data_IF_159117367736
#
_entry.id   IF_159117367736
#
_cell.length_a   1.000
_cell.length_b   1.000
_cell.length_c   1.000
_cell.angle_alpha   90.00
_cell.angle_beta   90.00
_cell.angle_gamma   90.00
#
_symmetry.space_group_name_H-M   'P 1'
#
loop_
_entity.id
_entity.type
_entity.pdbx_description
1 polymer ?
#
# COMPACT_ATOMS: atom_id res chain seq x y z
N UNK A 1 -6.53 13.36 -10.88
CA UNK A 1 -6.49 12.90 -12.49
C UNK A 1 -7.21 11.32 -12.78
N UNK A 2 -6.23 10.30 -12.01
CA UNK A 2 -6.97 9.24 -12.17
C UNK A 2 -8.44 9.22 -11.80
N UNK A 3 -9.11 9.98 -10.51
CA UNK A 3 -10.71 9.71 -10.06
C UNK A 3 -11.47 10.85 -11.41
N UNK A 4 -10.77 11.33 -11.93
CA UNK A 4 -11.41 12.29 -12.68
C UNK A 4 -11.20 12.64 -14.35
N UNK A 5 -11.03 11.96 -15.08
CA UNK A 5 -10.04 11.40 -15.90
C UNK A 5 -10.68 12.45 -17.40
N UNK A 6 -11.67 13.08 -17.07
CA UNK A 6 -12.68 13.89 -17.92
C UNK A 6 -12.85 15.20 -17.92
N UNK A 7 -11.83 15.70 -16.80
CA UNK A 7 -11.48 16.86 -16.58
C UNK A 7 -10.55 17.65 -17.09
N UNK A 8 -10.77 18.73 -18.07
CA UNK A 8 -9.41 19.51 -18.34
C UNK A 8 -8.37 20.35 -17.13
N UNK A 9 -7.79 20.56 -18.26
CA UNK A 9 -6.69 21.15 -17.03
C UNK A 9 -7.32 22.45 -16.36
N UNK A 10 -7.83 23.16 -16.88
CA UNK A 10 -8.65 24.46 -16.39
C UNK A 10 -9.79 23.93 -15.35
N UNK A 11 -10.25 22.59 -15.36
CA UNK A 11 -11.19 21.85 -14.18
C UNK A 11 -10.33 21.43 -13.23
N UNK A 12 -9.58 20.79 -13.61
CA UNK A 12 -8.41 20.81 -12.35
C UNK A 12 -8.12 21.53 -11.47
N UNK A 13 -7.07 22.32 -12.07
CA UNK A 13 -6.78 23.55 -11.29
C UNK A 13 -7.14 24.07 -10.36
N UNK A 14 -8.91 24.33 -11.25
CA UNK A 14 -10.19 24.88 -10.46
C UNK A 14 -10.34 24.02 -8.77
N UNK A 15 -10.31 22.70 -9.00
CA UNK A 15 -10.83 22.07 -7.93
C UNK A 15 -9.57 21.97 -7.06
N UNK A 16 -8.51 21.77 -7.48
CA UNK A 16 -7.13 22.23 -6.28
C UNK A 16 -7.49 23.11 -5.32
N UNK A 17 -7.58 24.58 -6.53
CA UNK A 17 -7.69 25.67 -5.43
C UNK A 17 -9.20 25.70 -4.82
N UNK A 18 -10.14 25.37 -4.84
CA UNK A 18 -11.36 25.18 -4.44
C UNK A 18 -11.47 24.66 -2.97
N UNK A 19 -10.67 23.32 -3.00
CA UNK A 19 -10.91 22.36 -2.04
C UNK A 19 -9.69 22.77 -0.90
N UNK A 20 -8.98 23.93 -1.19
CA UNK A 20 -8.02 23.63 -0.23
C UNK A 20 -8.53 23.64 1.10
N UNK A 21 -8.05 23.65 2.25
CA UNK A 21 -7.58 24.61 3.68
C UNK A 21 -7.06 25.87 3.38
N UNK A 22 -7.98 26.66 3.89
CA UNK A 22 -7.34 28.14 4.19
C UNK A 22 -5.96 27.72 5.13
N UNK A 23 -4.73 28.11 4.98
CA UNK A 23 -3.42 28.23 5.67
C UNK A 23 -3.39 28.92 6.57
N UNK A 24 -2.83 28.95 7.94
CA UNK A 24 -2.77 30.20 9.16
C UNK A 24 -1.45 31.13 9.02
N UNK A 25 -0.96 31.05 7.33
CA UNK A 25 0.08 31.80 7.02
C UNK A 25 -0.14 32.28 6.26
N UNK A 26 0.77 33.40 6.09
CA UNK A 26 0.77 34.23 4.35
C UNK A 26 0.55 33.46 3.13
N UNK A 27 -0.36 33.94 2.31
CA UNK A 27 -0.95 33.73 0.81
C UNK A 27 0.58 34.04 0.28
N UNK A 28 1.79 34.03 0.75
CA UNK A 28 3.14 34.47 -0.56
C UNK A 28 3.63 33.03 0.06
N UNK A 29 3.24 32.27 1.20
CA UNK A 29 4.25 31.06 1.66
C UNK A 29 3.28 30.11 1.00
N UNK A 30 1.85 29.73 0.91
CA UNK A 30 0.52 28.54 0.52
C UNK A 30 -0.17 29.03 -0.34
N UNK A 31 -0.05 29.97 -0.99
CA UNK A 31 -0.86 30.55 -2.43
C UNK A 31 -2.27 30.70 -1.99
N UNK A 32 -2.93 29.53 -2.21
CA UNK A 32 -4.54 29.31 -2.07
C UNK A 32 -4.50 28.96 -1.16
N UNK A 33 -3.73 28.09 -0.06
CA UNK A 33 -3.63 27.24 0.97
C UNK A 33 -3.32 26.10 1.21
N UNK A 34 -3.44 24.65 2.06
CA UNK A 34 -2.91 23.78 2.00
C UNK A 34 -4.07 22.33 1.20
N UNK A 35 -2.89 21.69 0.22
CA UNK A 35 -3.87 20.83 -0.59
C UNK A 35 -4.59 19.60 0.46
N UNK A 36 -6.39 19.79 0.28
CA UNK A 36 -7.30 18.64 0.30
C UNK A 36 -7.21 17.55 -0.43
N UNK A 37 -6.51 16.51 0.08
CA UNK A 37 -6.63 15.61 -1.62
C UNK A 37 -7.56 14.31 -1.44
N UNK A 38 -8.81 14.24 -0.40
CA UNK A 38 -9.53 13.90 0.03
C UNK A 38 -10.92 14.76 -0.62
N UNK A 39 -11.15 16.51 0.25
CA UNK A 39 -11.78 16.64 -0.81
C UNK A 39 -11.59 17.19 -1.78
N UNK A 40 -10.44 17.16 -2.86
CA UNK A 40 -10.42 16.92 -4.35
C UNK A 40 -10.65 16.06 -5.05
N UNK A 41 -10.75 14.66 -4.05
CA UNK A 41 -10.95 14.04 -4.94
C UNK A 41 -12.84 13.42 -4.96
N UNK A 42 -13.83 13.65 -3.66
CA UNK A 42 -14.55 13.53 -3.40
C UNK A 42 -15.60 14.67 -3.43
N UNK A 43 -15.41 16.43 -3.23
CA UNK A 43 -15.69 17.25 -3.83
C UNK A 43 -16.91 17.27 -4.80
N UNK A 44 -18.07 18.24 -4.70
CA UNK A 44 -18.90 18.75 -6.19
C UNK A 44 -18.08 20.03 -6.14
N UNK A 45 -17.05 20.31 -7.53
CA UNK A 45 -17.08 21.68 -7.72
C UNK A 45 -17.33 21.87 -8.96
N UNK A 46 -17.95 23.15 -9.30
CA UNK A 46 -18.24 23.70 -10.46
C UNK A 46 -17.29 24.08 -11.24
N UNK A 47 -17.65 23.51 -12.58
CA UNK A 47 -16.79 23.46 -13.53
C UNK A 47 -16.75 25.01 -14.53
N UNK A 48 -15.37 25.13 -14.64
CA UNK A 48 -15.17 26.97 -15.24
C UNK A 48 -14.48 26.44 -16.83
N UNK A 49 -14.40 27.69 -17.86
CA UNK A 49 -14.36 27.54 -18.81
C UNK A 49 -12.87 28.05 -19.22
N UNK A 50 -11.95 28.73 -18.05
CA UNK A 50 -11.21 29.63 -18.25
C UNK A 50 -10.59 29.23 -17.24
N UNK A 51 -8.93 29.33 -17.30
CA UNK A 51 -7.99 28.84 -16.35
C UNK A 51 -8.22 29.85 -14.97
N UNK A 52 -8.33 29.95 -13.90
CA UNK A 52 -8.84 30.24 -12.99
C UNK A 52 -7.30 31.23 -12.55
N UNK A 53 -6.16 30.81 -12.73
CA UNK A 53 -5.08 31.68 -12.09
C UNK A 53 -5.01 32.83 -13.29
N UNK A 54 -5.31 32.55 -14.69
CA UNK A 54 -4.91 33.64 -15.68
C UNK A 54 -4.19 33.25 -16.38
N UNK A 55 -3.56 34.02 -17.46
CA UNK A 55 -2.62 33.78 -18.66
C UNK A 55 -1.22 33.05 -18.03
N UNK A 56 -0.66 31.87 -18.41
CA UNK A 56 0.83 31.44 -18.33
C UNK A 56 1.50 32.09 -19.26
N UNK A 57 1.11 32.57 -20.34
CA UNK A 57 1.79 33.42 -21.30
C UNK A 57 2.27 34.88 -20.80
N UNK A 58 1.96 35.05 -20.37
CA UNK A 58 1.27 36.89 -19.58
C UNK A 58 2.36 36.45 -18.93
N UNK A 59 2.54 35.71 -17.60
CA UNK A 59 2.97 35.43 -16.64
C UNK A 59 5.06 35.16 -17.66
N UNK A 60 4.52 34.55 -18.49
CA UNK A 60 5.78 34.29 -18.61
C UNK A 60 6.70 35.04 -19.44
N UNK A 61 5.74 35.95 -20.02
CA UNK A 61 6.42 37.32 -20.79
C UNK A 61 7.00 38.24 -19.45
N UNK A 62 6.12 38.42 -18.17
CA UNK A 62 6.88 38.93 -17.27
C UNK A 62 7.70 38.18 -16.40
N UNK A 63 8.16 36.98 -16.11
CA UNK A 63 9.03 36.53 -15.12
C UNK A 63 10.01 35.72 -15.91
N UNK A 64 9.90 35.46 -17.65
CA UNK A 64 11.41 34.99 -18.10
C UNK A 64 12.02 35.84 -18.76
N UNK A 65 13.32 36.43 -18.26
CA UNK A 65 14.28 37.65 -18.23
C UNK A 65 14.60 36.94 -19.73
N UNK A 66 14.44 36.29 -20.94
CA UNK A 66 15.00 36.03 -21.81
C UNK A 66 13.92 35.36 -22.99
N UNK A 67 13.88 35.73 -23.88
CA UNK A 67 13.18 34.85 -25.34
C UNK A 67 14.21 33.60 -25.12
N UNK A 68 13.76 32.56 -24.92
CA UNK A 68 13.90 31.06 -25.04
C UNK A 68 14.08 31.35 -26.80
N UNK A 69 15.10 30.66 -27.70
CA UNK A 69 15.39 30.43 -28.51
C UNK A 69 14.61 29.30 -29.10
N UNK A 70 14.83 28.87 -30.44
CA UNK A 70 13.93 28.01 -30.64
C UNK A 70 13.86 26.71 -29.87
N UNK A 71 12.66 26.27 -29.49
CA UNK A 71 12.32 25.63 -28.07
C UNK A 71 13.43 24.07 -29.22
N UNK A 72 14.53 23.60 -27.88
CA UNK A 72 15.37 22.59 -28.42
C UNK A 72 14.14 20.78 -28.02
N UNK A 73 13.65 20.40 -29.19
CA UNK A 73 13.06 19.88 -29.97
C UNK A 73 13.80 18.68 -29.17
N UNK A 74 13.00 17.95 -28.31
CA UNK A 74 13.13 16.63 -27.30
C UNK A 74 13.88 15.33 -28.55
N UNK A 75 15.16 15.41 -28.16
CA UNK A 75 15.58 14.07 -28.84
C UNK A 75 15.35 13.37 -27.85
N UNK A 76 14.66 12.14 -28.15
CA UNK A 76 14.16 11.49 -27.44
C UNK A 76 15.18 10.06 -28.44
N UNK A 77 16.26 10.39 -27.63
CA UNK A 77 17.17 9.59 -27.87
C UNK A 77 16.57 8.15 -26.70
N UNK A 78 16.56 7.12 -26.90
CA UNK A 78 16.52 6.52 -25.66
C UNK A 78 17.33 6.29 -24.91
N UNK A 79 17.05 6.88 -23.89
CA UNK A 79 18.06 6.44 -22.84
C UNK A 79 17.74 5.69 -21.86
N UNK A 80 19.09 4.53 -22.20
CA UNK A 80 18.82 3.39 -21.37
C UNK A 80 19.22 3.72 -20.14
N UNK A 81 17.92 3.54 -19.26
CA UNK A 81 17.69 3.64 -17.66
C UNK A 81 18.18 2.57 -17.05
N UNK A 82 19.76 2.38 -16.21
CA UNK A 82 19.59 1.30 -15.82
C UNK A 82 18.72 1.01 -14.89
N UNK A 83 18.34 -0.41 -14.72
CA UNK A 83 17.36 -0.78 -13.95
C UNK A 83 17.61 -0.91 -12.78
N UNK A 84 16.47 -0.32 -11.92
CA UNK A 84 16.89 0.24 -10.21
C UNK A 84 17.52 -1.39 -9.63
N UNK A 85 18.20 -1.39 -8.78
CA UNK A 85 18.27 -2.47 -7.77
C UNK A 85 17.30 -3.22 -7.06
N UNK A 86 17.13 -4.29 -6.95
CA UNK A 86 15.61 -4.78 -6.06
C UNK A 86 15.66 -4.32 -5.38
N UNK A 87 14.46 -3.58 -5.02
CA UNK A 87 13.94 -3.00 -3.65
C UNK A 87 14.39 -3.94 -2.41
N UNK A 88 15.22 -3.18 -1.54
CA UNK A 88 15.68 -3.45 -0.15
C UNK A 88 14.39 -4.27 0.47
N UNK A 89 14.65 -5.82 0.77
CA UNK A 89 13.24 -6.13 1.78
C UNK A 89 12.63 -5.47 3.15
N UNK A 90 12.23 -5.08 3.06
CA UNK A 90 12.03 -4.54 4.58
C UNK A 90 11.77 -5.55 5.73
N UNK A 91 13.11 -5.89 6.16
CA UNK A 91 13.22 -6.30 7.22
C UNK A 91 12.04 -6.49 8.27
N UNK A 92 10.63 -7.13 8.44
CA UNK A 92 9.17 -6.19 9.07
C UNK A 92 9.97 -6.55 10.41
N UNK A 93 9.85 -5.80 11.58
CA UNK A 93 10.27 -6.59 12.80
C UNK A 93 10.12 -7.50 13.40
N UNK A 94 10.73 -8.25 13.48
CA UNK A 94 10.24 -9.66 14.81
C UNK A 94 9.71 -9.32 15.50
N UNK A 95 7.98 -9.66 15.66
CA UNK A 95 7.81 -8.91 17.21
C UNK A 95 8.09 -9.78 18.31
N UNK A 96 8.66 -9.82 19.28
CA UNK A 96 9.32 -10.94 20.49
C UNK A 96 7.95 -11.74 20.84
N UNK A 97 6.98 -11.11 20.74
CA UNK A 97 5.32 -12.04 21.12
C UNK A 97 5.53 -13.34 20.03
N UNK A 98 5.13 -12.82 18.65
CA UNK A 98 4.68 -14.06 17.75
C UNK A 98 5.72 -14.95 17.23
N UNK A 99 5.01 -15.99 16.72
CA UNK A 99 6.22 -17.21 16.73
C UNK A 99 6.91 -16.97 15.13
N UNK A 100 8.70 -16.91 14.70
CA UNK A 100 9.22 -16.67 14.09
C UNK A 100 8.92 -18.27 13.27
N UNK A 101 9.02 -17.96 12.11
CA UNK A 101 8.89 -19.27 10.90
C UNK A 101 9.86 -20.32 11.09
N UNK A 102 11.42 -19.93 11.64
CA UNK A 102 12.40 -20.94 11.70
C UNK A 102 11.56 -21.69 13.29
N UNK A 103 10.85 -20.72 14.23
CA UNK A 103 10.46 -21.73 15.52
C UNK A 103 8.93 -22.72 15.31
N UNK A 104 8.64 -21.84 14.22
CA UNK A 104 7.16 -22.87 13.71
C UNK A 104 7.99 -23.97 12.80
N UNK A 105 9.04 -24.14 11.69
CA UNK A 105 9.31 -25.54 10.96
C UNK A 105 9.74 -25.87 12.09
N UNK A 106 11.12 -25.81 12.47
CA UNK A 106 12.27 -26.63 13.45
C UNK A 106 11.81 -27.01 14.90
N UNK A 107 10.44 -25.79 15.49
CA UNK A 107 10.33 -26.51 16.64
C UNK A 107 8.76 -26.76 16.98
N UNK A 108 7.72 -26.44 16.51
CA UNK A 108 6.31 -26.77 16.99
C UNK A 108 5.97 -28.02 15.87
N UNK A 109 6.18 -28.01 14.64
CA UNK A 109 5.90 -28.91 13.58
C UNK A 109 6.58 -30.44 14.01
N UNK A 110 7.72 -30.57 14.59
CA UNK A 110 8.42 -31.48 14.58
C UNK A 110 7.57 -32.18 16.01
N UNK A 111 7.73 -31.41 17.16
CA UNK A 111 7.05 -31.37 17.84
C UNK A 111 5.56 -31.72 18.41
N UNK A 112 4.70 -31.62 17.51
CA UNK A 112 3.10 -31.75 17.48
C UNK A 112 3.47 -33.39 16.46
N UNK A 113 4.56 -33.22 15.61
CA UNK A 113 4.22 -34.91 14.58
C UNK A 113 5.10 -35.76 15.59
N UNK A 114 5.74 -35.50 16.82
CA UNK A 114 5.96 -36.58 17.18
C UNK A 114 5.42 -37.06 18.07
N UNK A 115 5.00 -35.66 19.36
CA UNK A 115 3.34 -36.08 20.27
C UNK A 115 2.17 -36.82 19.64
N UNK A 116 1.92 -36.22 18.55
CA UNK A 116 0.56 -36.94 18.13
C UNK A 116 0.88 -38.34 17.70
N UNK A 117 1.76 -38.75 16.90
CA UNK A 117 2.16 -40.33 16.63
C UNK A 117 2.16 -40.81 18.41
N UNK A 118 2.81 -40.44 18.99
CA UNK A 118 3.14 -41.23 20.56
C UNK A 118 1.66 -41.21 20.99
N UNK A 119 0.99 -40.09 21.08
CA UNK A 119 -0.54 -40.51 21.28
C UNK A 119 -1.54 -41.74 20.87
N UNK A 120 -1.01 -41.62 19.72
CA UNK A 120 -2.09 -42.46 19.14
C UNK A 120 -1.22 -44.15 18.89
N UNK A 121 -0.38 -44.01 18.94
CA UNK A 121 0.27 -45.24 19.63
C UNK A 121 -0.07 -45.83 21.14
N UNK A 122 -0.01 -44.76 22.37
CA UNK A 122 -0.48 -45.36 23.39
C UNK A 122 -2.02 -45.51 23.52
N UNK A 123 -2.74 -44.67 22.53
CA UNK A 123 -4.14 -45.19 22.75
C UNK A 123 -4.59 -46.52 22.52
N UNK A 124 -4.09 -46.62 20.81
CA UNK A 124 -4.05 -48.29 20.28
C UNK A 124 -3.33 -49.37 21.36
N UNK A 125 -2.87 -49.09 21.79
CA UNK A 125 -1.91 -49.98 22.64
C UNK A 125 -3.19 -50.11 23.76
N UNK A 126 -3.55 -49.15 24.48
CA UNK A 126 -4.79 -49.02 25.41
C UNK A 126 -5.67 -50.11 25.03
N UNK A 127 -6.40 -49.58 23.90
CA UNK A 127 -7.62 -50.12 23.20
C UNK A 127 -7.39 -51.59 23.06
N UNK A 128 -6.17 -52.03 22.39
CA UNK A 128 -5.86 -53.27 22.32
C UNK A 128 -5.77 -54.17 23.39
N UNK A 129 -5.12 -53.88 24.86
CA UNK A 129 -5.29 -54.69 25.85
C UNK A 129 -6.80 -54.67 26.57
N UNK A 130 -7.55 -53.21 26.38
CA UNK A 130 -8.75 -53.18 26.86
C UNK A 130 -9.91 -54.60 26.27
N UNK A 131 -9.50 -54.40 24.76
CA UNK A 131 -10.11 -55.32 23.81
C UNK A 131 -10.19 -56.95 24.46
N UNK A 132 -8.66 -57.17 24.58
CA UNK A 132 -8.42 -58.91 24.94
C UNK A 132 -9.05 -59.21 26.27
N UNK A 133 -8.70 -58.42 27.52
CA UNK A 133 -9.75 -58.11 28.75
C UNK A 133 -10.97 -58.43 28.37
N UNK A 134 -11.79 -57.57 27.42
CA UNK A 134 -12.89 -57.36 28.26
C UNK A 134 -13.66 -58.79 27.32
N UNK A 135 -13.13 -59.56 26.08
CA UNK A 135 -13.24 -61.11 25.50
C UNK A 135 -13.00 -62.27 26.31
N UNK A 136 -11.98 -61.67 27.62
CA UNK A 136 -12.01 -62.98 28.59
C UNK A 136 -13.11 -63.04 29.51
N UNK A 137 -14.10 -61.97 29.42
CA UNK A 137 -14.95 -61.73 30.49
C UNK A 137 -16.01 -62.74 30.30
N UNK A 138 -16.18 -63.73 29.73
CA UNK A 138 -17.48 -64.68 29.68
C UNK A 138 -18.38 -64.82 31.09
N UNK A 139 -19.41 -64.44 31.13
CA UNK A 139 -20.38 -64.45 32.16
C UNK A 139 -20.57 -65.70 32.44
N UNK A 140 -20.54 -66.35 33.83
CA UNK A 140 -20.98 -67.34 34.28
C UNK A 140 -21.90 -67.64 34.45
N UNK A 141 -22.75 -68.75 34.32
CA UNK A 141 -24.13 -68.33 34.26
C UNK A 141 -24.09 -69.37 35.60
#
# INVERSE_FOLDING_TARGET
RSAHPDLDANNVINRLIRTTTPAKGSSVLYGYGLVDADAAVNASVPTVTTNPMGSLEEWIRIYRRADAGPVAQPTAEPVEIEALPPAESLSRDDSPLLPTRETLLYGTLPLVMVTSAAILVALGVTAAVRRIRSASRTPSR
#
